data_IF_653608376776
#
_entry.id   IF_653608376776
#
_cell.length_a   1.000
_cell.length_b   1.000
_cell.length_c   1.000
_cell.angle_alpha   90.00
_cell.angle_beta   90.00
_cell.angle_gamma   90.00
#
_symmetry.space_group_name_H-M   'P 1'
#
loop_
_entity.id
_entity.type
_entity.pdbx_description
1 polymer ?
#
# COMPACT_ATOMS: atom_id res chain seq x y z
N UNK A 1 8.26 28.67 -6.78
CA UNK A 1 8.82 28.02 -6.81
C UNK A 1 8.40 26.90 -7.45
N UNK A 2 9.47 26.18 -8.27
CA UNK A 2 9.26 24.72 -8.86
C UNK A 2 10.31 23.87 -7.89
N UNK A 3 9.23 22.95 -7.94
CA UNK A 3 10.42 21.40 -7.40
C UNK A 3 9.81 20.34 -7.91
N UNK A 4 10.23 19.15 -7.36
CA UNK A 4 10.04 17.39 -8.02
C UNK A 4 9.67 17.01 -6.44
N UNK A 5 8.49 15.93 -6.49
CA UNK A 5 7.93 15.39 -5.29
C UNK A 5 7.19 14.04 -5.94
N UNK A 6 6.60 13.29 -4.64
CA UNK A 6 6.06 12.10 -4.70
C UNK A 6 4.30 12.62 -4.11
N UNK A 7 3.32 12.41 -5.21
CA UNK A 7 1.56 12.00 -4.84
C UNK A 7 1.88 10.66 -3.71
N UNK A 8 1.84 11.53 -2.14
CA UNK A 8 1.68 10.48 -1.09
C UNK A 8 -0.13 10.29 -0.76
N UNK A 9 -0.78 11.10 -1.01
CA UNK A 9 -1.83 11.13 -0.61
C UNK A 9 -3.21 11.94 -1.68
N UNK A 10 -4.33 11.04 -1.69
CA UNK A 10 -5.06 11.69 -3.16
C UNK A 10 -6.66 12.01 -2.67
N UNK A 11 -7.41 12.61 -2.03
CA UNK A 11 -8.74 13.09 -1.70
C UNK A 11 -9.71 14.07 -2.25
N UNK A 12 -10.77 13.91 -3.02
CA UNK A 12 -11.57 14.85 -3.31
C UNK A 12 -11.11 15.85 -4.31
N UNK A 13 -9.99 15.29 -5.38
CA UNK A 13 -9.03 15.56 -6.43
C UNK A 13 -8.40 16.89 -6.06
N UNK A 14 -8.05 16.87 -4.63
CA UNK A 14 -6.81 17.36 -3.64
C UNK A 14 -5.29 16.45 -3.60
N UNK A 15 -4.33 16.62 -4.05
CA UNK A 15 -3.09 16.05 -3.85
C UNK A 15 -1.72 16.08 -2.95
N UNK A 16 -1.57 15.62 -1.87
CA UNK A 16 -0.54 15.38 -1.27
C UNK A 16 0.66 15.19 -2.02
N UNK A 17 1.51 16.34 -1.71
CA UNK A 17 2.90 16.32 -2.39
C UNK A 17 3.99 16.40 -1.84
N UNK A 18 4.62 15.10 -1.44
CA UNK A 18 6.04 15.37 -0.38
C UNK A 18 7.00 15.75 -1.75
N UNK A 19 7.23 16.92 -1.53
CA UNK A 19 8.40 17.15 -2.05
C UNK A 19 9.70 17.00 -1.66
N UNK A 20 11.02 17.36 -2.49
CA UNK A 20 12.47 17.18 -2.37
C UNK A 20 12.84 17.86 -0.91
N UNK A 21 12.44 18.79 -0.63
CA UNK A 21 12.72 19.59 0.53
C UNK A 21 12.20 18.73 1.98
N UNK A 22 11.44 17.48 1.76
CA UNK A 22 10.54 16.96 3.11
C UNK A 22 9.52 17.50 3.24
N UNK A 23 9.24 18.57 2.70
CA UNK A 23 7.72 19.41 3.36
C UNK A 23 6.19 18.82 1.99
N UNK A 24 5.17 18.63 2.72
CA UNK A 24 3.55 17.93 2.56
C UNK A 24 3.16 19.34 1.76
N UNK A 25 3.05 19.26 0.71
CA UNK A 25 2.20 20.30 -0.42
C UNK A 25 0.75 19.56 -0.82
N UNK A 26 -0.06 20.41 -0.15
CA UNK A 26 -1.35 20.79 -0.55
C UNK A 26 -1.64 20.82 -2.06
N UNK A 27 -1.79 20.32 -3.33
CA UNK A 27 -1.94 21.02 -4.42
C UNK A 27 -3.23 20.15 -5.26
N UNK A 28 -3.28 20.73 -6.27
CA UNK A 28 -4.24 20.71 -7.19
C UNK A 28 -3.83 20.45 -8.92
N UNK A 29 -4.21 19.34 -8.98
CA UNK A 29 -4.03 18.74 -10.30
C UNK A 29 -4.47 20.25 -11.97
N UNK A 30 -3.30 20.31 -12.77
CA UNK A 30 -3.56 21.16 -13.74
C UNK A 30 -4.88 20.46 -14.49
N UNK A 31 -5.53 21.94 -15.31
CA UNK A 31 -7.23 21.18 -15.89
C UNK A 31 -6.51 20.52 -17.26
N UNK A 32 -5.13 20.59 -17.64
CA UNK A 32 -4.91 19.81 -18.83
C UNK A 32 -5.03 17.98 -18.64
N UNK A 33 -4.67 17.89 -17.41
CA UNK A 33 -4.65 16.38 -16.99
C UNK A 33 -5.99 15.50 -17.36
N UNK A 34 -6.97 16.81 -16.82
CA UNK A 34 -8.32 16.47 -17.52
C UNK A 34 -8.95 16.41 -19.01
N UNK A 35 -8.52 17.09 -19.17
CA UNK A 35 -8.62 17.11 -20.95
C UNK A 35 -8.00 16.10 -21.60
N UNK A 36 -6.59 15.64 -21.02
CA UNK A 36 -6.18 14.06 -21.66
C UNK A 36 -6.39 13.48 -21.11
N UNK A 37 -7.28 13.07 -20.41
CA UNK A 37 -8.16 11.52 -19.24
C UNK A 37 -6.75 11.22 -18.84
N UNK A 38 -5.88 12.01 -18.15
CA UNK A 38 -4.88 11.54 -16.92
C UNK A 38 -5.43 11.80 -15.64
N UNK A 39 -5.47 10.81 -15.23
CA UNK A 39 -5.91 11.11 -13.49
C UNK A 39 -4.44 10.87 -12.73
N UNK A 40 -3.45 12.03 -12.02
CA UNK A 40 -2.78 11.67 -10.72
C UNK A 40 -3.34 10.60 -10.01
N UNK A 41 -1.84 9.51 -9.85
CA UNK A 41 -2.02 8.29 -8.85
C UNK A 41 -1.26 9.12 -7.52
N UNK A 42 -1.57 8.18 -6.66
CA UNK A 42 -0.64 7.98 -5.47
C UNK A 42 0.69 7.62 -5.98
N UNK A 43 1.65 7.79 -5.21
CA UNK A 43 3.06 7.10 -6.20
C UNK A 43 3.77 7.77 -7.25
N UNK A 44 2.76 8.82 -7.95
CA UNK A 44 3.10 9.64 -9.36
C UNK A 44 4.48 10.37 -8.88
N UNK A 45 5.63 10.30 -9.69
CA UNK A 45 6.70 11.26 -9.39
C UNK A 45 5.70 12.39 -10.69
N UNK A 46 5.95 13.59 -9.85
CA UNK A 46 5.11 14.69 -10.23
C UNK A 46 6.87 16.17 -10.31
N UNK A 47 6.13 17.24 -10.96
CA UNK A 47 6.79 18.34 -10.66
C UNK A 47 5.63 19.39 -10.36
N UNK A 48 5.54 20.22 -9.11
CA UNK A 48 4.97 20.60 -8.56
C UNK A 48 5.37 22.29 -8.96
N UNK A 49 4.85 23.28 -9.21
CA UNK A 49 4.65 24.48 -8.72
C UNK A 49 3.85 25.34 -7.19
N UNK A 50 4.98 25.48 -6.41
CA UNK A 50 4.19 25.95 -4.90
C UNK A 50 4.34 27.79 -4.78
N UNK A 51 3.03 28.20 -4.39
CA UNK A 51 2.81 29.50 -4.46
C UNK A 51 2.60 30.26 -3.19
N UNK A 52 3.23 31.53 -3.33
CA UNK A 52 2.99 31.89 -1.88
C UNK A 52 1.27 32.44 -1.22
N UNK A 53 0.29 32.05 -2.39
CA UNK A 53 -0.94 32.31 -2.27
C UNK A 53 -1.55 30.77 -1.86
N UNK A 54 -0.95 29.81 -1.57
CA UNK A 54 -0.96 28.29 -0.93
C UNK A 54 -2.23 27.70 -2.80
N UNK A 55 -1.46 27.99 -3.84
CA UNK A 55 -2.27 27.96 -5.16
C UNK A 55 -1.41 27.06 -5.97
N UNK A 56 -0.93 25.54 -4.76
CA UNK A 56 -0.05 25.10 -5.26
C UNK A 56 -0.71 23.93 -6.62
N UNK A 57 -0.08 23.93 -7.61
CA UNK A 57 -0.22 22.90 -8.58
C UNK A 57 0.46 21.86 -9.41
N UNK A 58 0.28 20.88 -9.62
CA UNK A 58 0.97 19.62 -10.34
C UNK A 58 0.87 20.15 -11.70
N UNK A 59 1.96 20.48 -12.31
CA UNK A 59 2.60 20.99 -13.22
C UNK A 59 2.75 19.54 -14.37
N UNK A 60 2.92 18.81 -13.61
CA UNK A 60 3.77 17.24 -14.70
C UNK A 60 3.74 16.44 -14.09
N UNK A 61 3.18 15.31 -14.62
CA UNK A 61 3.72 13.61 -13.99
C UNK A 61 4.24 13.06 -14.87
N UNK A 62 5.65 12.17 -14.33
CA UNK A 62 6.45 11.57 -14.86
C UNK A 62 6.09 10.16 -15.55
N UNK A 63 6.74 9.78 -16.05
CA UNK A 63 5.95 8.41 -16.81
C UNK A 63 6.09 7.27 -15.69
N UNK A 64 5.13 6.97 -16.05
CA UNK A 64 4.64 5.78 -14.56
C UNK A 64 5.34 4.56 -15.23
N UNK A 65 6.24 3.77 -14.68
CA UNK A 65 6.57 1.54 -15.19
C UNK A 65 5.46 0.76 -14.52
N UNK A 66 5.52 1.35 -13.07
CA UNK A 66 4.42 -0.07 -12.53
C UNK A 66 3.56 0.79 -11.72
N UNK A 67 2.01 0.28 -12.12
CA UNK A 67 0.88 0.74 -11.76
C UNK A 67 -0.55 -0.24 -11.78
N UNK A 68 -1.60 0.34 -10.72
CA UNK A 68 -2.35 -0.78 -10.80
C UNK A 68 -3.78 0.20 -11.09
N UNK A 69 -4.52 -0.22 -11.64
CA UNK A 69 -5.69 0.72 -11.72
C UNK A 69 -6.77 0.69 -10.18
N UNK A 70 -6.52 -0.40 -9.29
CA UNK A 70 -7.83 -0.69 -7.97
C UNK A 70 -6.74 -1.80 -7.33
N UNK A 71 -6.33 -1.12 -5.80
CA UNK A 71 -5.97 0.09 -5.99
C UNK A 71 -5.53 1.45 -6.83
N UNK A 72 -5.92 2.59 -7.44
CA UNK A 72 -5.15 3.06 -8.19
C UNK A 72 -3.58 4.07 -7.33
N UNK A 73 -2.46 3.45 -7.61
CA UNK A 73 -1.22 3.36 -7.30
C UNK A 73 -0.42 3.20 -8.06
N UNK A 74 0.94 4.28 -8.24
CA UNK A 74 1.68 3.96 -9.68
C UNK A 74 3.30 3.65 -8.31
N UNK A 75 4.21 3.62 -9.36
CA UNK A 75 5.30 3.25 -9.01
C UNK A 75 6.00 2.53 -7.67
N UNK A 76 4.85 1.08 -8.33
CA UNK A 76 4.90 0.40 -7.09
C UNK A 76 6.10 -0.93 -7.48
N UNK A 77 6.72 -1.29 -6.22
CA UNK A 77 7.91 -2.57 -6.28
C UNK A 77 7.44 -3.84 -5.89
N UNK A 78 6.75 -3.61 -4.67
CA UNK A 78 6.31 -5.36 -3.70
C UNK A 78 4.36 -4.84 -3.65
N UNK A 79 3.68 -6.12 -4.47
CA UNK A 79 2.86 -6.12 -3.88
C UNK A 79 2.56 -7.24 -2.88
N UNK A 80 2.23 -6.81 -1.24
CA UNK A 80 1.91 -7.70 0.19
C UNK A 80 0.90 -8.24 0.07
N UNK A 81 0.46 -9.60 -0.24
CA UNK A 81 -0.76 -10.32 -0.42
C UNK A 81 -0.78 -10.66 0.95
N UNK A 82 -1.75 -9.93 1.90
CA UNK A 82 -2.16 -10.38 3.09
C UNK A 82 -3.31 -11.10 3.41
N UNK A 83 -3.47 -12.27 4.15
CA UNK A 83 -4.42 -13.59 4.03
C UNK A 83 -4.12 -14.27 5.43
N UNK A 84 -5.47 -14.31 6.22
CA UNK A 84 -5.54 -14.69 7.49
C UNK A 84 -5.91 -16.75 6.99
N UNK A 85 -4.99 -17.42 8.24
CA UNK A 85 -5.59 -18.85 8.05
C UNK A 85 -6.63 -19.21 8.52
N UNK A 86 -6.97 -18.35 9.37
CA UNK A 86 -8.46 -18.57 10.23
C UNK A 86 -9.56 -18.27 9.37
N UNK A 87 -10.23 -16.56 10.13
CA UNK A 87 -11.70 -16.11 9.75
C UNK A 87 -11.48 -14.65 9.11
N UNK A 88 -11.08 -14.02 8.45
CA UNK A 88 -11.92 -14.78 7.58
C UNK A 88 -10.68 -15.77 6.33
N UNK A 89 -11.04 -17.15 5.96
CA UNK A 89 -10.20 -17.96 5.30
C UNK A 89 -9.62 -17.68 4.00
N UNK A 90 -7.93 -18.09 3.85
CA UNK A 90 -7.62 -17.74 2.53
C UNK A 90 -8.53 -18.64 1.41
N UNK A 91 -8.55 -17.38 0.57
CA UNK A 91 -9.28 -17.51 -0.92
C UNK A 91 -7.82 -17.57 -2.08
N UNK A 92 -7.73 -18.84 -1.75
CA UNK A 92 -6.22 -18.83 -3.06
C UNK A 92 -6.53 -18.58 -4.61
N UNK A 93 -7.57 -18.77 -5.32
CA UNK A 93 -8.08 -17.98 -6.48
C UNK A 93 -7.47 -16.81 -6.35
N UNK A 94 -7.90 -16.15 -5.03
CA UNK A 94 -7.68 -14.94 -4.79
C UNK A 94 -6.23 -14.31 -4.84
N UNK A 95 -5.55 -14.87 -4.05
CA UNK A 95 -4.11 -15.11 -4.10
C UNK A 95 -4.01 -15.03 -5.09
N UNK A 96 -3.47 -16.16 -6.30
CA UNK A 96 -3.45 -16.53 -7.58
C UNK A 96 -3.25 -15.19 -8.73
N UNK A 97 -4.71 -14.84 -8.32
CA UNK A 97 -5.13 -13.88 -9.41
C UNK A 97 -4.31 -12.60 -9.04
N UNK A 98 -3.74 -12.18 -7.97
CA UNK A 98 -2.79 -10.96 -7.48
C UNK A 98 -1.93 -10.85 -7.71
N UNK A 99 -1.23 -12.16 -7.40
CA UNK A 99 0.48 -12.82 -8.23
C UNK A 99 0.31 -13.03 -9.35
N UNK A 100 -0.40 -13.33 -10.30
CA UNK A 100 -0.38 -13.42 -11.96
C UNK A 100 -0.58 -11.63 -12.01
N UNK A 101 -1.32 -10.89 -11.72
CA UNK A 101 -1.53 -9.88 -11.77
C UNK A 101 -0.02 -8.78 -11.44
N UNK A 102 0.32 -9.17 -10.37
CA UNK A 102 1.80 -8.52 -9.62
C UNK A 102 3.06 -8.74 -10.79
N UNK A 103 3.28 -10.22 -11.45
CA UNK A 103 4.21 -10.39 -11.96
C UNK A 103 3.88 -10.23 -13.10
N UNK A 104 2.70 -10.09 -13.83
CA UNK A 104 2.59 -9.26 -15.17
C UNK A 104 2.75 -7.82 -15.10
N UNK A 105 2.82 -7.00 -14.08
CA UNK A 105 3.17 -5.40 -14.19
C UNK A 105 4.37 -5.17 -12.99
N UNK A 106 5.23 -6.37 -13.34
CA UNK A 106 7.28 -6.57 -13.07
C UNK A 106 6.70 -5.78 -11.87
N UNK A 107 6.19 -6.01 -10.48
CA UNK A 107 6.03 -6.51 -9.46
C UNK A 107 5.62 -7.68 -8.68
N UNK A 108 7.02 -7.25 -7.60
CA UNK A 108 7.47 -8.51 -6.51
C UNK A 108 6.38 -9.03 -5.67
N UNK A 109 5.55 -10.35 -5.89
CA UNK A 109 4.75 -10.84 -5.20
C UNK A 109 5.10 -11.37 -3.85
N UNK A 110 4.98 -10.73 -2.94
CA UNK A 110 5.14 -11.07 -1.15
C UNK A 110 3.81 -11.81 -0.81
N UNK A 111 3.42 -13.14 -0.09
CA UNK A 111 2.59 -13.45 0.69
C UNK A 111 2.76 -13.96 1.77
N UNK A 112 1.54 -13.07 2.42
CA UNK A 112 1.65 -13.08 3.85
C UNK A 112 0.85 -13.97 4.75
N UNK A 113 0.99 -14.88 5.19
CA UNK A 113 -0.34 -15.69 6.23
C UNK A 113 0.14 -15.29 7.47
N UNK A 114 -1.54 -14.50 8.25
CA UNK A 114 -1.09 -13.98 9.14
C UNK A 114 -1.99 -14.97 10.28
N UNK A 115 -1.65 -14.79 11.56
CA UNK A 115 -3.00 -15.54 12.85
C UNK A 115 -2.00 -17.33 12.73
N UNK A 116 -1.18 -16.97 12.85
CA UNK A 116 0.02 -17.96 12.68
C UNK A 116 -0.71 -19.42 13.93
N UNK A 117 -0.19 -18.20 15.64
CA UNK A 117 -1.12 -18.61 16.82
C UNK A 117 -1.93 -19.42 16.52
N UNK A 118 -2.87 -19.37 15.62
CA UNK A 118 -4.67 -20.02 15.99
C UNK A 118 -4.55 -21.33 15.28
N UNK A 119 -3.65 -21.58 14.06
CA UNK A 119 -4.01 -22.17 13.09
C UNK A 119 -2.66 -22.91 12.48
N UNK A 120 -1.96 -23.46 12.18
CA UNK A 120 -0.87 -23.52 11.32
C UNK A 120 -0.94 -22.80 9.46
N UNK A 121 0.07 -22.25 9.47
CA UNK A 121 0.60 -21.49 8.21
C UNK A 121 1.28 -22.48 6.83
N UNK A 122 1.73 -24.32 7.45
CA UNK A 122 2.07 -24.51 6.29
C UNK A 122 1.89 -24.91 5.56
N UNK A 123 0.72 -25.69 5.11
CA UNK A 123 0.01 -26.20 4.01
C UNK A 123 0.01 -24.83 2.98
N UNK A 124 -0.81 -23.63 3.48
CA UNK A 124 -0.35 -22.66 2.57
C UNK A 124 0.93 -22.21 2.04
N UNK A 125 2.16 -21.91 3.12
CA UNK A 125 2.92 -21.66 2.77
C UNK A 125 4.20 -22.50 1.65
N UNK A 126 3.76 -23.73 1.90
CA UNK A 126 4.50 -24.84 1.00
C UNK A 126 3.96 -25.01 -0.31
N UNK A 127 2.45 -24.61 -0.25
CA UNK A 127 2.34 -24.44 -1.87
C UNK A 127 2.58 -23.02 -2.86
N UNK A 128 3.01 -22.42 -2.30
CA UNK A 128 3.70 -20.32 -3.10
C UNK A 128 4.86 -21.06 -2.90
N UNK A 129 5.59 -21.48 -2.12
CA UNK A 129 6.78 -21.81 -2.06
C UNK A 129 7.17 -22.77 -2.94
N UNK A 130 6.76 -23.69 -3.24
CA UNK A 130 7.36 -24.71 -4.07
C UNK A 130 7.17 -24.09 -5.95
N UNK A 131 6.41 -22.66 -5.97
CA UNK A 131 6.35 -22.46 -7.09
C UNK A 131 7.78 -20.84 -7.27
N UNK A 132 8.30 -21.10 -5.99
CA UNK A 132 8.94 -20.05 -5.56
C UNK A 132 8.71 -18.36 -5.43
N UNK A 133 7.58 -18.58 -4.86
CA UNK A 133 7.24 -17.12 -4.14
C UNK A 133 7.60 -17.11 -2.84
N UNK A 134 8.20 -16.24 -2.59
CA UNK A 134 8.53 -15.07 -0.75
C UNK A 134 7.33 -15.61 -0.02
N UNK A 135 6.93 -16.17 0.85
CA UNK A 135 6.16 -16.29 2.25
C UNK A 135 6.62 -16.44 2.93
N UNK A 136 5.40 -15.76 3.84
CA UNK A 136 6.23 -15.30 5.69
C UNK A 136 4.80 -15.76 5.86
N UNK A 137 4.95 -16.74 7.17
CA UNK A 137 4.02 -16.81 8.61
C UNK A 137 3.91 -15.78 9.51
N UNK A 138 3.27 -15.42 9.59
CA UNK A 138 3.15 -13.88 10.94
C UNK A 138 1.89 -14.53 11.72
N UNK A 139 2.37 -14.25 13.19
CA UNK A 139 1.27 -13.87 14.17
C UNK A 139 2.01 -12.69 14.71
N UNK A 140 0.36 -11.69 14.51
CA UNK A 140 0.46 -10.38 14.62
C UNK A 140 0.04 -10.42 16.46
N UNK A 141 -0.03 -11.08 16.98
CA UNK A 141 -0.32 -11.52 18.85
C UNK A 141 1.42 -11.48 19.09
N UNK A 142 2.21 -12.39 18.97
CA UNK A 142 3.25 -12.92 19.47
C UNK A 142 4.34 -12.17 18.65
N UNK A 143 4.13 -11.26 17.69
CA UNK A 143 5.23 -10.84 16.60
C UNK A 143 6.12 -11.55 15.76
N UNK A 144 5.99 -12.95 16.07
CA UNK A 144 6.49 -13.99 14.97
C UNK A 144 6.46 -13.47 13.72
N UNK A 145 7.71 -13.96 12.77
CA UNK A 145 7.79 -13.84 11.67
C UNK A 145 7.78 -11.88 11.34
N UNK A 146 7.10 -10.94 12.27
CA UNK A 146 6.81 -9.75 11.54
C UNK A 146 8.05 -8.95 11.16
N UNK A 147 9.62 -9.27 11.37
CA UNK A 147 10.78 -8.94 10.86
C UNK A 147 10.98 -9.12 9.71
N UNK A 148 10.82 -10.65 9.90
CA UNK A 148 11.20 -11.24 8.23
C UNK A 148 10.40 -10.27 7.32
N UNK A 149 9.08 -10.23 7.33
CA UNK A 149 8.64 -9.23 6.89
C UNK A 149 8.77 -8.04 6.43
N UNK A 150 9.06 -7.29 7.53
CA UNK A 150 9.67 -6.06 7.70
C UNK A 150 10.92 -5.56 6.37
N UNK A 151 12.16 -6.99 6.60
CA UNK A 151 13.12 -6.65 5.72
C UNK A 151 12.92 -7.31 4.54
N UNK A 152 11.76 -7.73 4.13
CA UNK A 152 11.51 -8.23 2.50
C UNK A 152 10.57 -6.92 2.45
N UNK A 153 10.05 -6.22 2.88
CA UNK A 153 9.58 -5.04 2.36
C UNK A 153 10.24 -3.55 1.96
N UNK A 154 11.60 -3.68 2.65
CA UNK A 154 12.26 -2.69 2.36
C UNK A 154 12.95 -2.34 1.56
N UNK A 155 13.51 -0.78 1.27
CA UNK A 155 14.01 -0.60 -0.32
C UNK A 155 12.29 -0.23 -1.38
N UNK A 156 12.30 1.03 -1.71
CA UNK A 156 10.95 0.77 -2.80
C UNK A 156 9.71 0.87 -2.01
N UNK A 157 8.68 0.75 -2.95
CA UNK A 157 7.36 1.12 -2.79
C UNK A 157 6.86 -0.08 -2.33
N UNK A 158 6.15 -0.90 -1.58
CA UNK A 158 5.01 -1.70 -1.03
C UNK A 158 4.28 -1.72 -0.85
N UNK A 159 3.05 -2.53 -1.07
CA UNK A 159 1.71 -2.50 -1.01
C UNK A 159 1.33 -3.30 -0.19
N UNK A 160 0.30 -3.55 0.68
CA UNK A 160 -0.03 -4.43 1.21
C UNK A 160 -1.55 -4.31 0.64
N UNK A 161 -2.13 -5.53 0.47
CA UNK A 161 -3.17 -5.92 0.04
C UNK A 161 -4.01 -7.38 0.72
N UNK A 162 -5.59 -7.08 1.11
CA UNK A 162 -6.54 -8.40 1.42
C UNK A 162 -7.61 -8.14 2.15
N UNK A 163 -7.81 -8.88 2.28
CA UNK A 163 -9.35 -8.91 2.81
C UNK A 163 -9.54 -8.12 4.14
N UNK A 164 -10.81 -7.36 4.35
CA UNK A 164 -10.95 -6.97 6.09
C UNK A 164 -11.08 -7.91 7.12
N UNK A 165 -10.21 -7.94 8.08
CA UNK A 165 -9.86 -9.01 8.79
C UNK A 165 -9.11 -9.73 8.88
N UNK A 166 -7.93 -9.91 8.12
CA UNK A 166 -6.69 -10.70 7.44
C UNK A 166 -6.03 -10.05 8.16
N UNK A 167 -6.17 -8.85 9.46
CA UNK A 167 -4.55 -8.27 10.04
C UNK A 167 -3.60 -8.03 8.80
N UNK A 168 -4.08 -6.98 8.04
CA UNK A 168 -3.14 -5.95 7.30
C UNK A 168 -3.02 -4.78 8.19
N UNK A 169 -3.50 -4.26 8.92
CA UNK A 169 -2.85 -3.17 9.58
C UNK A 169 -2.63 -3.16 11.04
N UNK A 170 -3.58 -4.85 11.36
CA UNK A 170 -2.28 -4.82 12.59
C UNK A 170 -0.78 -5.60 12.22
N UNK A 171 -0.60 -5.79 11.22
CA UNK A 171 0.68 -6.00 10.95
C UNK A 171 1.91 -5.08 10.34
N UNK A 172 0.96 -4.00 10.05
CA UNK A 172 1.59 -2.68 9.43
C UNK A 172 1.98 -2.06 10.64
N UNK A 173 0.99 -1.88 12.00
CA UNK A 173 1.11 -1.33 13.37
C UNK A 173 2.47 -2.05 14.16
N UNK A 174 2.72 -3.04 13.42
CA UNK A 174 3.28 -4.27 14.04
C UNK A 174 5.33 -3.48 13.56
N UNK A 175 5.10 -3.19 12.46
CA UNK A 175 6.54 -3.18 11.81
C UNK A 175 6.73 -1.86 12.12
N UNK A 176 5.38 -0.95 11.94
CA UNK A 176 6.09 0.93 12.20
C UNK A 176 4.95 1.51 12.90
N UNK A 177 4.56 1.13 14.58
CA UNK A 177 4.29 1.36 15.39
C UNK A 177 3.19 3.13 15.85
N UNK A 178 4.41 3.75 14.98
CA UNK A 178 3.98 5.46 14.76
C UNK A 178 3.16 5.22 14.00
N UNK A 179 2.63 4.38 12.78
CA UNK A 179 2.11 5.05 12.03
C UNK A 179 0.07 4.54 12.62
N UNK A 180 0.18 4.48 13.37
CA UNK A 180 -1.17 3.80 14.05
C UNK A 180 -2.12 3.64 13.69
N UNK A 181 -2.21 2.86 12.73
CA UNK A 181 -3.68 2.78 11.56
C UNK A 181 -4.70 2.08 12.34
N UNK A 182 -5.72 2.60 11.90
CA UNK A 182 -7.07 1.87 12.78
C UNK A 182 -7.31 0.52 12.17
N UNK A 183 -7.16 -0.28 13.41
CA UNK A 183 -7.37 -2.06 12.94
C UNK A 183 -9.19 -2.21 12.96
N UNK A 184 -9.62 -3.32 12.71
CA UNK A 184 -10.32 -3.99 12.68
C UNK A 184 -11.19 -3.47 13.92
N UNK A 185 -10.59 -3.99 14.92
CA UNK A 185 -11.43 -4.10 16.36
C UNK A 185 -11.28 -2.31 17.12
N UNK A 186 -10.68 -1.74 16.61
CA UNK A 186 -10.71 -0.29 16.93
C UNK A 186 -12.22 -0.19 16.73
N UNK A 187 -12.12 0.06 14.91
CA UNK A 187 -13.11 0.41 13.74
C UNK A 187 -14.51 -0.06 14.30
N UNK A 188 -14.94 -1.30 14.46
CA UNK A 188 -16.21 -1.72 15.60
C UNK A 188 -16.64 -1.06 17.35
N UNK A 189 -15.33 -0.70 17.54
CA UNK A 189 -15.67 0.04 18.91
C UNK A 189 -16.01 1.23 18.80
N UNK A 190 -15.43 1.59 17.78
CA UNK A 190 -15.42 3.49 17.23
C UNK A 190 -17.01 3.41 16.46
N UNK A 191 -18.03 2.46 16.48
CA UNK A 191 -19.06 2.75 15.55
C UNK A 191 -19.12 3.20 14.08
N UNK A 192 -17.53 3.10 13.43
CA UNK A 192 -17.72 3.35 11.85
C UNK A 192 -17.77 2.32 11.24
N UNK A 193 -18.35 1.87 10.05
CA UNK A 193 -18.78 0.46 9.59
C UNK A 193 -17.71 0.02 8.95
N UNK A 194 -17.62 -0.96 8.37
CA UNK A 194 -16.84 -1.93 8.02
C UNK A 194 -16.27 -1.74 6.86
N UNK A 195 -15.94 -0.09 6.21
CA UNK A 195 -15.52 0.18 5.10
C UNK A 195 -14.85 1.87 5.78
N UNK A 196 -13.72 1.32 6.29
CA UNK A 196 -12.39 1.68 6.35
C UNK A 196 -11.88 2.30 5.31
N UNK A 197 -11.36 3.54 5.19
CA UNK A 197 -10.45 3.99 4.14
C UNK A 197 -10.38 3.64 2.75
N UNK A 198 -11.16 4.08 2.09
CA UNK A 198 -11.32 4.27 0.37
C UNK A 198 -10.57 4.98 -0.64
N UNK A 199 -9.28 5.44 0.46
CA UNK A 199 -8.06 6.65 0.08
C UNK A 199 -7.01 5.22 -0.02
N UNK A 200 -6.07 5.49 -0.56
CA UNK A 200 -4.84 4.92 -0.73
C UNK A 200 -3.90 6.00 -0.40
N UNK A 201 -3.10 5.71 0.60
CA UNK A 201 -1.81 6.58 1.08
C UNK A 201 -0.72 6.06 1.44
N UNK A 202 0.39 6.90 1.20
CA UNK A 202 1.74 6.48 1.68
C UNK A 202 2.29 6.79 2.46
N UNK A 203 2.98 5.90 3.16
CA UNK A 203 3.74 6.13 4.65
C UNK A 203 4.91 5.77 4.53
N UNK A 204 5.82 7.08 4.67
CA UNK A 204 7.11 7.37 4.58
C UNK A 204 7.63 6.35 5.76
N UNK A 205 8.47 5.30 5.59
CA UNK A 205 9.21 4.65 6.50
C UNK A 205 10.72 5.09 6.98
N UNK A 206 11.17 4.72 8.11
CA UNK A 206 12.30 5.04 8.49
C UNK A 206 12.74 3.77 7.73
N UNK A 207 13.91 4.59 6.85
CA UNK A 207 15.43 3.55 6.05
C UNK A 207 16.72 3.55 7.33
#
# INVERSE_FOLDING_TARGET
>A
MKTNGIIIKGIGGFYYVEAADGIIYECKARGIFRKEKITPLVGDNVEITVDDNNKNSIDKICERHKFFKRPPIANVDKLVIVSSVCDPRPNLLIIDRLTAVAVFKDVEPIIVFTKDDLQSTSEYIDIYNKVGFRTFAVSNKTGEGVEAVKEAVMGGTSVFTGNSGVGKSSLINRMYPHLSLETGEISKKLGRGRHTTRHVELFKTEC
#
